data_IF_219236387291
#
_entry.id   IF_219236387291
#
_cell.length_a   1.000
_cell.length_b   1.000
_cell.length_c   1.000
_cell.angle_alpha   90.00
_cell.angle_beta   90.00
_cell.angle_gamma   90.00
#
_symmetry.space_group_name_H-M   'P 1'
#
loop_
_entity.id
_entity.type
_entity.pdbx_description
1 polymer ?
#
# COMPACT_ATOMS: atom_id res chain seq x y z
N UNK A 1 -5.82 -55.19 23.94
CA UNK A 1 -6.10 -54.52 22.43
C UNK A 1 -6.87 -53.35 22.89
N UNK A 2 -5.96 -52.19 22.35
CA UNK A 2 -5.84 -51.19 22.45
C UNK A 2 -6.46 -50.32 21.35
N UNK A 3 -6.95 -49.82 21.41
CA UNK A 3 -8.41 -48.64 20.18
C UNK A 3 -6.35 -47.40 20.34
N UNK A 4 -6.17 -47.60 18.58
CA UNK A 4 -5.23 -46.37 18.66
C UNK A 4 -6.37 -45.09 17.94
N UNK A 5 -6.39 -44.10 18.79
CA UNK A 5 -7.13 -43.10 18.12
C UNK A 5 -6.55 -42.74 17.01
N UNK A 6 -7.10 -42.15 15.97
CA UNK A 6 -6.81 -41.61 14.68
C UNK A 6 -6.24 -39.98 14.93
N UNK A 7 -6.20 -39.42 15.79
CA UNK A 7 -6.62 -38.14 15.72
C UNK A 7 -5.64 -37.16 16.30
N UNK A 8 -4.43 -37.35 16.44
CA UNK A 8 -3.41 -37.15 16.28
C UNK A 8 -2.03 -36.78 15.15
N UNK A 9 -2.27 -36.13 13.99
CA UNK A 9 -2.12 -35.57 12.62
C UNK A 9 -2.25 -34.21 13.08
N UNK A 10 -0.71 -33.79 13.43
CA UNK A 10 -0.48 -31.81 13.71
C UNK A 10 -1.20 -32.03 12.17
N UNK A 11 -2.43 -31.06 11.77
CA UNK A 11 -2.27 -30.31 10.84
C UNK A 11 -1.17 -29.79 10.15
N UNK A 12 0.07 -30.58 9.48
CA UNK A 12 0.56 -29.63 8.64
C UNK A 12 0.14 -29.18 7.93
N UNK A 13 -0.17 -27.85 7.83
CA UNK A 13 -0.67 -26.56 7.12
C UNK A 13 0.60 -26.51 5.94
N UNK A 14 -0.13 -27.52 4.77
CA UNK A 14 0.63 -27.58 3.49
C UNK A 14 0.70 -25.93 3.13
N UNK A 15 2.10 -25.61 3.42
CA UNK A 15 2.69 -24.09 3.64
C UNK A 15 2.45 -24.32 1.65
N UNK A 16 1.53 -23.95 1.23
CA UNK A 16 1.40 -24.35 -0.66
C UNK A 16 2.19 -23.10 -1.05
N UNK A 17 3.59 -23.96 -1.60
CA UNK A 17 4.37 -22.89 -1.93
C UNK A 17 4.27 -23.17 -3.57
N UNK A 18 2.88 -22.26 -3.84
CA UNK A 18 2.41 -21.65 -5.55
C UNK A 18 2.10 -20.44 -5.13
N UNK A 19 2.94 -20.08 -5.13
CA UNK A 19 2.77 -18.45 -4.76
C UNK A 19 4.41 -17.83 -5.30
N UNK A 20 4.78 -17.93 -6.46
CA UNK A 20 5.22 -16.43 -6.48
C UNK A 20 4.23 -15.82 -5.73
N UNK A 21 4.95 -14.60 -4.28
CA UNK A 21 3.80 -14.17 -3.56
C UNK A 21 3.45 -12.64 -4.01
N UNK A 22 2.07 -13.14 -4.24
CA UNK A 22 1.32 -12.42 -5.23
C UNK A 22 1.75 -11.02 -5.10
N UNK A 23 1.80 -10.45 -4.05
CA UNK A 23 2.39 -9.10 -3.52
C UNK A 23 3.41 -8.73 -4.46
N UNK A 24 4.67 -9.79 -4.31
CA UNK A 24 5.81 -9.67 -4.99
C UNK A 24 5.51 -9.18 -6.48
N UNK A 25 4.50 -10.42 -6.67
CA UNK A 25 4.69 -10.21 -8.27
C UNK A 25 4.13 -8.88 -8.82
N UNK A 26 3.04 -8.66 -7.91
CA UNK A 26 2.28 -7.26 -8.21
C UNK A 26 2.95 -6.47 -8.44
N UNK A 27 3.82 -5.86 -7.40
CA UNK A 27 4.91 -4.87 -7.13
C UNK A 27 6.12 -5.03 -8.18
N UNK A 28 6.65 -5.59 -8.75
CA UNK A 28 7.72 -5.82 -9.61
C UNK A 28 6.82 -5.52 -11.26
N UNK A 29 5.46 -6.06 -11.31
CA UNK A 29 4.71 -5.77 -12.83
C UNK A 29 4.90 -4.30 -12.42
N UNK A 30 4.31 -3.77 -10.98
CA UNK A 30 3.77 -2.36 -10.77
C UNK A 30 5.16 -1.06 -11.63
N UNK A 31 6.37 -1.83 -10.97
CA UNK A 31 7.46 -1.30 -11.16
C UNK A 31 8.00 -0.94 -12.72
N UNK A 32 7.80 -2.35 -13.46
CA UNK A 32 8.04 -2.25 -15.01
C UNK A 32 6.71 -1.50 -15.40
N UNK A 33 5.79 -1.29 -15.03
CA UNK A 33 4.79 -0.56 -15.91
C UNK A 33 4.85 1.00 -15.57
N UNK A 34 5.52 1.12 -14.32
CA UNK A 34 5.89 3.02 -14.62
C UNK A 34 7.39 3.13 -15.15
N UNK A 35 8.33 2.27 -15.16
CA UNK A 35 9.32 1.79 -15.93
C UNK A 35 8.99 2.25 -17.61
N UNK A 36 8.35 1.70 -17.80
CA UNK A 36 7.94 1.97 -19.13
C UNK A 36 6.76 3.36 -19.64
N UNK A 37 6.34 3.85 -18.45
CA UNK A 37 5.69 4.92 -18.52
C UNK A 37 5.90 6.36 -17.96
N UNK A 38 7.77 5.68 -18.11
CA UNK A 38 8.95 7.16 -17.90
C UNK A 38 8.37 7.77 -16.53
N UNK A 39 8.20 6.85 -15.34
CA UNK A 39 7.75 6.88 -14.05
C UNK A 39 8.67 6.54 -13.07
N UNK A 40 10.35 6.99 -13.42
CA UNK A 40 11.14 5.86 -12.94
C UNK A 40 11.29 6.64 -10.96
N UNK A 41 10.88 7.47 -10.72
CA UNK A 41 10.82 7.56 -9.28
C UNK A 41 9.64 6.50 -8.30
N UNK A 42 8.56 6.48 -9.43
CA UNK A 42 7.58 5.28 -8.67
C UNK A 42 8.03 3.67 -9.32
N UNK A 43 8.93 3.41 -10.17
CA UNK A 43 9.44 2.50 -11.02
C UNK A 43 10.19 1.96 -9.60
N UNK A 44 10.88 2.34 -9.10
CA UNK A 44 12.10 2.64 -8.23
C UNK A 44 11.18 1.81 -6.59
N UNK A 45 10.37 2.91 -5.92
CA UNK A 45 9.57 2.70 -4.88
C UNK A 45 9.06 1.27 -5.12
N UNK A 46 8.52 0.83 -5.65
CA UNK A 46 7.66 -0.47 -6.22
C UNK A 46 8.69 -1.68 -5.80
N UNK A 47 10.13 -1.41 -7.21
CA UNK A 47 10.53 -2.38 -6.84
C UNK A 47 11.51 -2.56 -5.51
N UNK A 48 11.73 -1.30 -4.65
CA UNK A 48 12.23 -1.83 -3.67
C UNK A 48 11.39 -2.21 -2.34
N UNK A 49 10.30 -1.82 -2.53
CA UNK A 49 9.10 -2.56 -2.05
C UNK A 49 9.20 -3.52 -1.81
N UNK A 50 9.27 -4.27 -3.38
CA UNK A 50 9.40 -6.09 -3.62
C UNK A 50 10.44 -6.63 -3.02
N UNK A 51 11.71 -5.91 -3.14
CA UNK A 51 12.84 -5.80 -2.91
C UNK A 51 12.68 -6.77 -1.01
N UNK A 52 11.94 -5.67 -0.15
CA UNK A 52 11.83 -5.00 0.83
C UNK A 52 11.19 -6.50 1.39
N UNK A 53 9.83 -7.06 0.58
CA UNK A 53 9.00 -7.98 1.28
C UNK A 53 10.07 -9.08 1.08
N UNK A 54 10.46 -9.46 -0.14
CA UNK A 54 11.01 -10.79 -0.65
C UNK A 54 12.02 -10.88 0.71
N UNK A 55 12.96 -10.08 1.09
CA UNK A 55 14.04 -9.66 2.48
C UNK A 55 13.04 -10.18 3.52
N UNK A 56 12.40 -9.93 3.69
CA UNK A 56 11.41 -9.53 5.47
C UNK A 56 10.76 -11.68 5.01
N UNK A 57 10.50 -11.69 4.26
CA UNK A 57 9.78 -13.39 4.29
C UNK A 57 11.08 -14.16 4.11
N UNK A 58 12.37 -14.00 3.69
CA UNK A 58 13.48 -14.53 3.80
C UNK A 58 13.73 -15.04 4.83
N UNK A 59 14.01 -13.77 5.64
CA UNK A 59 15.23 -14.04 7.44
C UNK A 59 14.10 -13.43 8.12
N UNK A 60 13.21 -13.26 8.33
CA UNK A 60 11.87 -12.78 9.15
C UNK A 60 11.93 -11.39 9.61
N UNK A 61 10.73 -11.11 10.48
CA UNK A 61 11.13 -10.05 10.62
C UNK A 61 12.04 -9.64 11.37
N UNK A 62 12.69 -8.63 11.30
CA UNK A 62 14.24 -7.92 12.12
C UNK A 62 13.58 -7.44 13.63
N UNK A 63 12.64 -8.11 14.35
CA UNK A 63 12.07 -7.76 15.61
C UNK A 63 12.97 -6.60 16.02
N UNK A 64 14.51 -7.35 16.30
CA UNK A 64 15.68 -6.73 16.88
C UNK A 64 15.98 -4.74 16.28
N UNK A 65 15.47 -4.55 15.51
CA UNK A 65 16.09 -3.40 14.98
C UNK A 65 14.50 -2.59 15.14
N UNK A 66 13.85 -2.68 15.93
CA UNK A 66 12.70 -1.36 15.86
C UNK A 66 12.59 -1.21 17.75
N UNK A 67 12.67 -0.47 18.48
CA UNK A 67 12.30 -0.07 19.49
C UNK A 67 11.32 -0.20 20.22
N UNK A 68 11.23 -0.82 21.75
CA UNK A 68 9.95 -1.27 21.97
C UNK A 68 9.25 -0.11 22.76
N UNK A 69 8.62 0.97 21.97
CA UNK A 69 8.21 2.16 22.57
C UNK A 69 6.63 1.50 22.09
N UNK A 70 5.99 3.02 23.46
CA UNK A 70 4.34 2.38 22.64
C UNK A 70 3.76 3.36 22.41
N UNK A 71 3.27 2.68 20.95
CA UNK A 71 3.32 3.60 19.91
C UNK A 71 1.69 4.51 19.76
N UNK A 72 2.20 5.64 19.96
CA UNK A 72 1.09 7.01 20.05
C UNK A 72 0.96 7.11 18.47
N UNK A 73 -0.61 6.77 18.51
CA UNK A 73 -1.01 7.54 16.81
C UNK A 73 -1.20 8.98 17.20
N UNK A 74 -0.89 9.70 16.27
CA UNK A 74 -0.67 11.13 16.06
C UNK A 74 -2.43 11.15 16.03
N UNK A 75 -2.38 13.03 16.39
CA UNK A 75 -3.84 13.10 16.46
C UNK A 75 -4.40 13.85 15.23
N UNK A 76 -5.66 14.14 15.39
CA UNK A 76 -6.41 15.34 13.92
C UNK A 76 -5.20 16.48 13.53
N UNK A 77 -4.19 16.91 14.26
CA UNK A 77 -3.34 17.91 14.41
C UNK A 77 -2.48 17.18 12.68
N UNK A 78 -1.89 16.09 12.42
CA UNK A 78 -1.13 15.63 11.63
C UNK A 78 -2.01 16.08 10.48
N UNK A 79 -3.42 15.68 10.15
CA UNK A 79 -4.42 15.45 8.50
C UNK A 79 -4.11 17.23 8.73
N UNK A 80 -4.11 18.40 9.38
CA UNK A 80 -3.92 19.73 9.27
C UNK A 80 -2.64 19.82 8.67
N UNK A 81 -1.55 19.30 9.41
CA UNK A 81 -0.57 20.01 8.94
C UNK A 81 -0.05 19.30 7.81
N UNK A 82 -0.37 18.63 6.91
CA UNK A 82 -0.09 17.69 5.52
C UNK A 82 -0.74 18.39 4.92
N UNK A 83 -2.76 18.77 4.59
CA UNK A 83 -2.80 19.48 4.53
C UNK A 83 -2.08 21.07 3.72
N UNK A 84 -1.64 21.64 5.07
CA UNK A 84 -1.00 23.03 5.05
C UNK A 84 0.39 22.53 4.49
N UNK A 85 1.06 21.46 4.30
CA UNK A 85 1.89 21.67 3.35
C UNK A 85 1.69 21.71 2.25
N UNK A 86 0.55 21.08 1.56
CA UNK A 86 0.13 20.66 0.74
C UNK A 86 -0.17 22.42 -0.18
N UNK A 87 -0.83 22.66 0.81
CA UNK A 87 -0.90 24.40 0.12
C UNK A 87 -0.15 25.33 0.00
N UNK A 88 1.15 24.63 0.52
CA UNK A 88 2.07 25.84 0.68
C UNK A 88 3.15 25.09 -0.36
N UNK A 89 4.14 24.04 -0.34
CA UNK A 89 4.93 24.14 -1.33
C UNK A 89 4.30 23.05 -2.60
N UNK A 90 2.97 22.02 -2.38
CA UNK A 90 2.35 22.10 -3.77
C UNK A 90 3.05 20.88 -4.41
N UNK A 91 2.49 20.20 -5.57
CA UNK A 91 3.07 18.97 -6.11
C UNK A 91 4.67 19.21 -6.58
N UNK A 92 5.49 17.93 -6.65
CA UNK A 92 6.74 18.42 -6.90
C UNK A 92 7.93 18.75 -6.33
N UNK A 93 7.42 19.56 -5.35
CA UNK A 93 8.43 20.21 -4.45
C UNK A 93 9.11 19.18 -3.70
N UNK A 94 10.41 19.50 -2.99
CA UNK A 94 11.18 17.99 -2.48
C UNK A 94 10.46 18.75 -0.82
N UNK A 95 9.96 19.36 -0.17
CA UNK A 95 8.89 19.27 0.94
C UNK A 95 8.04 18.35 0.75
N UNK A 96 7.34 18.52 -0.43
CA UNK A 96 6.02 17.57 -0.14
C UNK A 96 6.69 16.26 -0.24
N UNK A 97 7.20 15.61 -1.71
CA UNK A 97 8.10 14.97 -1.41
C UNK A 97 8.61 13.83 -0.23
N UNK A 98 9.23 14.63 0.99
CA UNK A 98 9.27 14.63 2.14
C UNK A 98 8.34 14.09 2.93
N UNK A 99 7.70 14.60 2.64
CA UNK A 99 6.26 14.71 4.29
C UNK A 99 5.36 13.07 3.19
N UNK A 100 4.73 13.29 1.81
CA UNK A 100 4.62 12.03 1.65
C UNK A 100 4.94 10.90 1.60
N UNK A 101 6.38 10.89 1.63
CA UNK A 101 7.42 9.52 1.77
C UNK A 101 7.84 9.13 4.00
N UNK A 102 8.00 10.26 4.57
CA UNK A 102 7.62 10.52 5.87
C UNK A 102 6.18 9.52 6.94
N UNK A 103 5.02 10.17 5.49
CA UNK A 103 3.65 9.02 6.31
C UNK A 103 3.93 7.89 6.02
N UNK A 104 4.16 7.41 4.84
CA UNK A 104 4.10 6.01 3.78
C UNK A 104 5.05 5.45 4.57
N UNK A 105 6.57 6.09 5.01
CA UNK A 105 6.91 4.83 5.75
C UNK A 105 7.11 4.75 7.52
N UNK A 106 6.27 6.36 8.24
CA UNK A 106 5.46 5.94 9.29
C UNK A 106 4.39 4.84 9.27
N UNK A 107 3.68 4.82 8.04
CA UNK A 107 2.64 4.08 8.83
C UNK A 107 3.00 2.51 8.10
N UNK A 108 4.58 2.31 7.55
CA UNK A 108 4.60 1.12 7.19
C UNK A 108 5.51 0.29 8.36
N UNK A 109 6.04 1.04 8.85
CA UNK A 109 7.10 0.78 10.21
C UNK A 109 6.16 0.58 10.99
N UNK A 110 5.02 1.26 11.44
CA UNK A 110 3.49 1.66 12.31
C UNK A 110 3.21 -0.19 12.35
N UNK A 111 2.47 -0.58 11.03
CA UNK A 111 2.03 -1.82 10.74
C UNK A 111 2.86 -3.05 10.69
N UNK A 112 4.43 -2.79 10.49
CA UNK A 112 5.25 -3.76 11.10
C UNK A 112 5.53 -3.99 12.17
N UNK A 113 5.55 -3.13 12.88
CA UNK A 113 5.74 -3.23 14.84
C UNK A 113 4.04 -3.66 15.21
N UNK A 114 3.27 -3.55 15.05
CA UNK A 114 1.90 -3.71 15.40
C UNK A 114 0.88 -4.02 14.26
N UNK A 115 1.18 -5.81 13.85
CA UNK A 115 0.04 -5.98 12.55
C UNK A 115 -1.40 -5.78 12.96
N UNK A 116 -2.40 -5.21 11.99
CA UNK A 116 -3.50 -4.84 11.89
C UNK A 116 -4.21 -5.98 11.88
N UNK A 117 -4.07 -7.16 11.27
CA UNK A 117 -4.32 -8.36 10.94
C UNK A 117 -2.94 -9.13 11.85
N UNK A 118 -3.47 -10.19 12.67
CA UNK A 118 -2.42 -11.38 12.71
C UNK A 118 -2.53 -12.74 11.28
N UNK A 119 -1.18 -12.88 11.05
CA UNK A 119 -0.83 -13.55 9.89
C UNK A 119 -1.83 -14.70 9.81
N UNK A 120 -2.48 -15.55 10.80
CA UNK A 120 -3.06 -16.87 10.92
C UNK A 120 -4.75 -16.31 11.07
N UNK A 121 -4.82 -15.14 10.82
CA UNK A 121 -6.69 -15.06 10.56
C UNK A 121 -6.58 -14.75 9.35
N UNK A 122 -8.12 -15.48 8.75
CA UNK A 122 -8.59 -14.98 7.12
C UNK A 122 -9.11 -13.86 6.91
N UNK A 123 -8.46 -13.03 6.12
CA UNK A 123 -8.83 -12.05 5.04
C UNK A 123 -10.50 -12.33 5.33
N UNK A 124 -10.97 -10.66 6.20
CA UNK A 124 -12.32 -10.74 6.80
C UNK A 124 -13.00 -9.93 4.67
N UNK A 125 -14.27 -11.27 4.60
CA UNK A 125 -14.97 -11.52 3.47
C UNK A 125 -15.19 -9.71 3.09
N UNK A 126 -15.54 -9.00 3.79
CA UNK A 126 -16.03 -7.61 3.30
C UNK A 126 -14.28 -7.11 2.04
N UNK A 127 -13.38 -7.51 3.06
CA UNK A 127 -12.08 -6.86 2.05
C UNK A 127 -11.60 -7.31 0.96
N UNK A 128 -12.88 -8.56 -0.03
CA UNK A 128 -12.77 -9.02 -0.98
C UNK A 128 -13.59 -8.04 -2.21
N UNK A 129 -14.44 -7.04 -1.80
CA UNK A 129 -14.74 -5.78 -2.09
C UNK A 129 -14.07 -5.09 -2.85
N UNK A 130 -13.02 -4.53 -1.94
CA UNK A 130 -12.42 -3.97 -1.98
C UNK A 130 -11.07 -4.21 -2.76
N UNK A 131 -10.03 -5.78 -2.67
CA UNK A 131 -9.71 -5.96 -3.58
C UNK A 131 -10.54 -6.27 -5.27
N UNK A 132 -11.83 -6.24 -5.18
CA UNK A 132 -12.25 -6.27 -6.60
C UNK A 132 -11.87 -4.82 -7.07
N UNK A 133 -12.49 -4.07 -6.51
CA UNK A 133 -12.01 -2.40 -6.81
C UNK A 133 -10.84 -2.18 -7.39
N UNK A 134 -9.73 -2.46 -5.96
CA UNK A 134 -8.96 -2.17 -6.74
C UNK A 134 -7.75 -2.96 -8.04
N UNK A 135 -8.20 -4.32 -7.87
CA UNK A 135 -7.78 -4.42 -9.09
C UNK A 135 -8.79 -4.52 -10.19
N UNK A 136 -10.18 -4.45 -10.06
CA UNK A 136 -10.77 -3.39 -11.33
C UNK A 136 -10.27 -2.34 -11.60
N UNK A 137 -9.42 -1.31 -10.89
CA UNK A 137 -9.17 -0.10 -10.72
C UNK A 137 -7.53 -0.63 -11.76
N UNK A 138 -6.59 -1.10 -11.61
CA UNK A 138 -5.82 -1.33 -11.40
C UNK A 138 -6.02 -2.45 -13.50
N UNK A 139 -6.75 -3.07 -13.69
CA UNK A 139 -7.15 -3.68 -14.97
C UNK A 139 -7.54 -2.36 -15.83
N UNK A 140 -8.30 -1.44 -15.31
CA UNK A 140 -8.66 -0.44 -16.05
C UNK A 140 -7.79 0.59 -16.41
N UNK A 141 -7.03 0.84 -15.82
CA UNK A 141 -5.34 1.71 -15.70
C UNK A 141 -4.77 0.99 -16.76
N UNK A 142 -4.43 -0.59 -16.96
CA UNK A 142 -3.46 -0.97 -17.81
C UNK A 142 -4.21 -1.31 -19.12
N UNK A 143 -5.33 -0.95 -19.75
CA UNK A 143 -5.99 -1.29 -20.77
C UNK A 143 -6.31 -0.09 -21.46
N UNK A 144 -6.11 1.10 -20.46
CA UNK A 144 -6.35 2.54 -21.10
C UNK A 144 -5.06 2.86 -21.81
N UNK A 145 -4.23 2.61 -20.48
CA UNK A 145 -2.70 2.64 -21.16
C UNK A 145 -2.20 1.79 -22.36
N UNK A 146 -2.75 0.67 -22.44
CA UNK A 146 -1.97 -0.35 -23.86
C UNK A 146 -2.65 0.51 -24.86
N UNK A 147 -4.21 0.58 -24.80
CA UNK A 147 -4.72 1.79 -25.84
C UNK A 147 -4.10 3.02 -26.19
N UNK A 148 -3.95 4.07 -25.62
CA UNK A 148 -3.07 4.88 -25.26
C UNK A 148 -1.81 4.81 -26.36
N UNK A 149 -0.94 3.48 -26.02
CA UNK A 149 0.37 3.69 -25.95
C UNK A 149 0.21 3.19 -27.86
N UNK A 150 -0.97 1.82 -28.04
CA UNK A 150 -1.43 1.51 -29.08
C UNK A 150 -1.89 2.93 -30.49
N UNK A 151 -2.57 3.90 -29.67
CA UNK A 151 -2.48 5.03 -30.55
C UNK A 151 -1.95 6.12 -30.99
N UNK A 152 -0.35 5.56 -30.60
CA UNK A 152 0.91 6.60 -30.52
C UNK A 152 1.25 7.57 -29.45
N UNK A 153 0.49 6.84 -28.27
CA UNK A 153 0.72 8.14 -27.13
C UNK A 153 0.54 9.77 -27.12
N UNK A 154 0.08 10.33 -28.02
CA UNK A 154 -0.54 11.67 -27.59
C UNK A 154 -2.61 11.61 -27.96
N UNK A 155 -2.87 10.34 -28.01
CA UNK A 155 -4.34 10.16 -28.40
C UNK A 155 -4.97 10.24 -27.09
N UNK A 156 -5.80 11.11 -25.82
CA UNK A 156 -6.36 11.13 -24.93
C UNK A 156 -7.65 10.48 -25.26
N UNK A 157 -7.74 9.46 -26.45
CA UNK A 157 -8.91 8.95 -27.09
C UNK A 157 -9.33 7.91 -25.93
N UNK A 158 -8.42 7.46 -25.06
CA UNK A 158 -7.89 6.35 -24.20
C UNK A 158 -7.60 6.75 -22.72
N UNK A 159 -7.79 7.74 -22.16
CA UNK A 159 -7.44 8.31 -20.97
C UNK A 159 -7.16 7.57 -19.88
N UNK A 160 -6.00 7.31 -19.48
CA UNK A 160 -5.83 6.45 -17.71
C UNK A 160 -6.52 7.54 -17.17
N UNK A 161 -6.76 6.57 -15.51
CA UNK A 161 -7.14 7.41 -14.64
C UNK A 161 -6.58 8.23 -14.50
N UNK A 162 -5.10 8.17 -14.34
CA UNK A 162 -4.52 9.02 -13.38
C UNK A 162 -4.13 10.09 -14.25
N UNK A 163 -4.26 10.44 -15.85
CA UNK A 163 -4.12 11.92 -16.32
C UNK A 163 -5.50 12.42 -16.15
N UNK A 164 -6.29 12.09 -15.85
CA UNK A 164 -7.51 12.38 -15.48
C UNK A 164 -7.25 13.31 -14.06
N UNK A 165 -6.70 12.40 -12.91
CA UNK A 165 -6.52 13.08 -11.72
C UNK A 165 -5.47 14.03 -11.44
N UNK A 166 -4.19 13.93 -12.15
CA UNK A 166 -3.21 14.56 -12.38
C UNK A 166 -3.68 15.99 -12.25
N UNK A 167 -4.31 16.47 -13.46
CA UNK A 167 -4.38 17.98 -13.21
C UNK A 167 -5.62 18.92 -12.37
N UNK A 168 -6.00 18.19 -11.89
CA UNK A 168 -6.86 18.21 -10.47
C UNK A 168 -5.45 18.33 -9.37
N UNK A 169 -4.89 17.22 -9.13
CA UNK A 169 -3.70 17.28 -8.30
C UNK A 169 -3.25 18.87 -8.19
N UNK A 170 -3.34 19.43 -9.70
CA UNK A 170 -2.26 21.08 -9.81
C UNK A 170 -2.77 22.01 -8.84
N UNK A 171 -3.75 22.08 -9.15
CA UNK A 171 -4.51 22.75 -7.54
C UNK A 171 -4.39 22.56 -6.36
N UNK A 172 -3.51 23.05 -5.96
CA UNK A 172 -3.27 23.11 -4.54
C UNK A 172 -4.04 22.71 -3.37
N UNK A 173 -4.64 23.49 -3.20
CA UNK A 173 -6.48 23.10 -2.68
C UNK A 173 -7.22 21.86 -2.50
N UNK A 174 -7.24 21.29 -4.04
CA UNK A 174 -7.78 19.66 -4.24
C UNK A 174 -6.44 18.94 -3.98
N UNK A 175 -5.31 19.40 -3.66
CA UNK A 175 -4.17 18.26 -3.41
C UNK A 175 -4.54 18.82 -1.76
N UNK A 176 -4.27 19.84 -1.06
CA UNK A 176 -4.50 19.44 0.05
C UNK A 176 -5.82 18.93 0.89
N UNK A 177 -6.47 18.91 0.26
CA UNK A 177 -8.12 18.51 0.28
C UNK A 177 -7.82 17.02 0.26
N UNK A 178 -6.93 16.30 -0.56
CA UNK A 178 -7.05 14.49 -1.18
C UNK A 178 -6.01 14.16 -0.25
N UNK A 179 -5.03 15.08 -0.05
CA UNK A 179 -4.01 14.58 1.31
C UNK A 179 -4.70 14.34 2.70
N UNK A 180 -5.22 15.40 2.87
CA UNK A 180 -6.35 15.23 4.20
C UNK A 180 -6.86 14.42 4.58
N UNK A 181 -7.86 14.12 3.12
CA UNK A 181 -8.68 13.04 3.05
C UNK A 181 -7.81 11.63 3.16
N UNK A 182 -6.83 11.39 2.63
CA UNK A 182 -5.74 10.29 2.73
C UNK A 182 -5.64 9.74 3.86
N UNK A 183 -4.97 10.95 5.00
CA UNK A 183 -4.24 10.52 6.01
C UNK A 183 -5.26 10.14 6.72
N UNK A 184 -6.50 10.81 6.92
CA UNK A 184 -7.50 10.80 7.90
C UNK A 184 -8.13 9.14 7.62
N UNK A 185 -8.07 8.90 6.25
CA UNK A 185 -8.64 7.27 5.99
C UNK A 185 -7.81 6.54 6.72
N UNK A 186 -6.04 6.64 6.69
CA UNK A 186 -5.19 5.68 7.62
C UNK A 186 -5.21 5.75 8.61
N UNK A 187 -5.21 6.90 9.59
CA UNK A 187 -5.13 7.52 10.48
C UNK A 187 -6.78 6.69 11.45
N UNK A 188 -7.79 6.49 10.64
CA UNK A 188 -9.13 6.05 10.96
C UNK A 188 -8.71 4.76 11.05
N UNK A 189 -8.52 3.83 10.08
CA UNK A 189 -7.37 2.58 9.94
C UNK A 189 -6.75 1.84 10.92
N UNK A 190 -5.69 2.82 11.65
CA UNK A 190 -4.53 2.37 12.44
C UNK A 190 -5.23 2.41 13.75
N UNK A 191 -6.11 3.61 13.98
CA UNK A 191 -6.79 3.34 15.12
C UNK A 191 -7.73 2.66 15.52
N UNK A 192 -8.85 2.37 14.19
CA UNK A 192 -9.66 0.62 14.41
C UNK A 192 -9.24 -0.65 14.74
N UNK A 193 -7.60 -0.78 14.10
CA UNK A 193 -7.02 -1.91 14.36
C UNK A 193 -6.24 -1.76 15.80
N UNK A 194 -5.84 -0.51 16.07
CA UNK A 194 -5.51 -0.38 17.85
C UNK A 194 -6.18 -0.64 18.67
N UNK A 195 -8.04 -0.20 18.36
CA UNK A 195 -8.98 -0.37 18.99
C UNK A 195 -9.59 -1.76 19.14
N UNK A 196 -9.44 -2.31 18.40
CA UNK A 196 -9.84 -4.23 18.33
C UNK A 196 -8.17 -5.07 19.08
N UNK A 197 -7.65 -4.51 19.09
CA UNK A 197 -6.57 -5.40 19.81
C UNK A 197 -6.55 -5.17 21.39
N UNK A 198 -7.00 -4.30 21.81
CA UNK A 198 -7.60 -4.05 22.89
C UNK A 198 -8.81 -5.09 23.57
N UNK A 199 -9.90 -4.78 22.78
CA UNK A 199 -10.90 -5.40 23.39
C UNK A 199 -10.89 -6.84 23.52
#
# INVERSE_FOLDING_TARGET
MAFHSPEDRPAEYHRSRLAVDLPVAGLVIAALAHWIRGAPADALIFFAAAVLLLFTERHGPADALLPDAPTRLPGPSLIVAVALVALVFGRGTVPMLLTVSAIGLGALVLEWREPSVPATDPAPKRGWVWVAVAVGWCVWELVSFIYEQAAGGLSLTHPTMSDLVDPMLDNRVVQALALGVWVAAGLAMLRAAAARRRA
#
